data_IF_734209409835
#
_entry.id   IF_734209409835
#
_cell.length_a   1.000
_cell.length_b   1.000
_cell.length_c   1.000
_cell.angle_alpha   90.00
_cell.angle_beta   90.00
_cell.angle_gamma   90.00
#
_symmetry.space_group_name_H-M   'P 1'
#
loop_
_entity.id
_entity.type
_entity.pdbx_description
1 polymer ?
#
# COMPACT_ATOMS: atom_id res chain seq x y z
N UNK A 1 -38.85 -23.41 36.32
CA UNK A 1 -37.12 -23.90 36.24
C UNK A 1 -36.46 -23.17 34.64
N UNK A 2 -37.64 -23.78 33.74
CA UNK A 2 -37.39 -23.59 32.39
C UNK A 2 -37.11 -22.24 31.72
N UNK A 3 -37.23 -21.52 32.10
CA UNK A 3 -37.07 -19.66 32.02
C UNK A 3 -35.33 -19.33 31.99
N UNK A 4 -35.16 -20.19 33.76
CA UNK A 4 -33.37 -19.70 33.68
C UNK A 4 -32.87 -20.46 32.76
N UNK A 5 -32.89 -21.83 32.75
CA UNK A 5 -32.20 -22.85 31.87
C UNK A 5 -31.77 -22.65 30.54
N UNK A 6 -33.12 -22.11 29.77
CA UNK A 6 -33.06 -21.53 28.45
C UNK A 6 -31.92 -19.90 28.30
N UNK A 7 -32.52 -19.50 29.53
CA UNK A 7 -31.33 -17.97 29.69
C UNK A 7 -30.18 -18.49 29.33
N UNK A 8 -29.54 -19.18 30.47
CA UNK A 8 -28.36 -19.86 30.42
C UNK A 8 -27.84 -20.68 29.63
N UNK A 9 -28.77 -21.38 29.16
CA UNK A 9 -28.20 -21.76 27.12
C UNK A 9 -27.80 -20.70 26.53
N UNK A 10 -28.71 -19.61 26.31
CA UNK A 10 -28.45 -18.61 25.47
C UNK A 10 -27.16 -17.71 25.30
N UNK A 11 -26.80 -17.88 27.44
CA UNK A 11 -25.58 -16.84 27.13
C UNK A 11 -24.49 -17.67 27.42
N UNK A 12 -24.58 -19.29 27.27
CA UNK A 12 -23.37 -19.84 26.80
C UNK A 12 -23.15 -19.59 25.68
N UNK A 13 -24.00 -19.93 24.71
CA UNK A 13 -24.03 -19.86 23.09
C UNK A 13 -23.03 -18.43 22.69
N UNK A 14 -23.68 -17.10 23.51
CA UNK A 14 -23.30 -15.96 23.24
C UNK A 14 -21.56 -15.99 23.68
N UNK A 15 -21.29 -16.53 24.78
CA UNK A 15 -19.79 -16.72 24.91
C UNK A 15 -18.91 -17.22 24.40
N UNK A 16 -19.48 -18.90 24.00
CA UNK A 16 -18.35 -19.28 22.69
C UNK A 16 -18.29 -18.39 21.49
N UNK A 17 -19.22 -18.29 21.36
CA UNK A 17 -19.15 -17.18 20.04
C UNK A 17 -17.88 -15.84 20.12
N UNK A 18 -18.12 -15.59 21.23
CA UNK A 18 -17.11 -14.11 21.55
C UNK A 18 -16.02 -15.19 21.66
N UNK A 19 -16.12 -15.64 22.29
CA UNK A 19 -14.74 -16.81 22.49
C UNK A 19 -14.26 -17.31 21.30
N UNK A 20 -14.62 -17.25 20.01
CA UNK A 20 -14.23 -18.02 18.63
C UNK A 20 -14.08 -16.34 18.11
N UNK A 21 -14.85 -15.19 18.41
CA UNK A 21 -14.15 -14.08 17.75
C UNK A 21 -12.87 -13.64 18.41
N UNK A 22 -12.62 -14.16 19.54
CA UNK A 22 -11.03 -13.18 20.08
C UNK A 22 -9.72 -14.44 19.75
N UNK A 23 -10.39 -15.54 19.08
CA UNK A 23 -9.49 -16.55 18.77
C UNK A 23 -9.15 -15.99 16.97
N UNK A 24 -10.15 -15.52 16.42
CA UNK A 24 -10.31 -15.08 14.82
C UNK A 24 -9.15 -13.72 15.09
N UNK A 25 -9.69 -12.77 15.98
CA UNK A 25 -8.64 -11.85 16.14
C UNK A 25 -6.99 -12.02 16.32
N UNK A 26 -6.53 -13.18 17.47
CA UNK A 26 -5.36 -13.15 17.86
C UNK A 26 -5.04 -13.69 16.69
N UNK A 27 -5.39 -14.55 15.77
CA UNK A 27 -4.70 -15.34 14.55
C UNK A 27 -4.77 -13.99 13.65
N UNK A 28 -5.13 -13.11 13.82
CA UNK A 28 -4.88 -11.91 12.43
C UNK A 28 -3.91 -10.94 12.89
N UNK A 29 -3.27 -11.12 13.98
CA UNK A 29 -2.16 -10.35 14.89
C UNK A 29 -0.80 -10.92 15.03
N UNK A 30 -0.42 -10.59 13.88
CA UNK A 30 0.81 -11.56 13.83
C UNK A 30 2.07 -11.98 14.85
N UNK A 31 2.26 -10.94 15.74
CA UNK A 31 2.30 -10.72 17.06
C UNK A 31 2.00 -11.86 18.17
N UNK A 32 1.22 -12.65 17.77
CA UNK A 32 0.05 -12.94 18.56
C UNK A 32 -0.40 -14.69 18.30
N UNK A 33 0.43 -14.54 16.98
CA UNK A 33 -0.07 -16.14 16.30
C UNK A 33 0.93 -17.39 17.03
N UNK A 34 0.30 -18.74 17.23
CA UNK A 34 1.06 -19.76 18.31
C UNK A 34 1.09 -19.19 19.42
N UNK A 35 1.09 -18.07 20.01
CA UNK A 35 1.06 -18.00 21.44
C UNK A 35 -0.34 -17.86 22.41
N UNK A 36 -0.13 -18.31 23.74
CA UNK A 36 -1.35 -18.00 24.53
C UNK A 36 -1.43 -16.82 25.39
N UNK A 37 -2.35 -15.87 24.24
CA UNK A 37 -2.74 -14.09 24.59
C UNK A 37 -3.98 -14.27 25.73
N UNK A 38 -3.80 -13.44 26.46
CA UNK A 38 -5.21 -13.09 27.31
C UNK A 38 -6.19 -12.28 26.60
N UNK A 39 -7.46 -12.28 27.03
CA UNK A 39 -8.32 -11.41 26.19
C UNK A 39 -7.44 -9.66 26.49
N UNK A 40 -7.02 -9.73 27.45
CA UNK A 40 -6.63 -8.07 27.82
C UNK A 40 -5.72 -7.67 26.53
N UNK A 41 -4.34 -8.77 26.27
CA UNK A 41 -3.63 -8.49 25.43
C UNK A 41 -3.68 -8.92 24.04
N UNK A 42 -4.67 -9.11 23.65
CA UNK A 42 -5.38 -9.35 22.61
C UNK A 42 -5.79 -8.91 21.61
N UNK A 43 -6.76 -7.77 22.95
CA UNK A 43 -7.15 -6.40 22.34
C UNK A 43 -5.92 -5.27 22.47
N UNK A 44 -4.97 -5.08 23.26
CA UNK A 44 -4.16 -4.10 23.12
C UNK A 44 -3.18 -4.08 21.59
N UNK A 45 -2.80 -5.85 21.29
CA UNK A 45 -2.00 -5.82 20.62
C UNK A 45 -2.82 -6.03 18.95
N UNK A 46 -3.89 -5.57 19.00
CA UNK A 46 -4.90 -5.64 18.18
C UNK A 46 -4.73 -4.21 17.60
N UNK A 47 -4.64 -3.46 18.59
CA UNK A 47 -5.05 -1.54 18.58
C UNK A 47 -3.23 -1.34 18.52
N UNK A 48 -2.33 -1.73 18.96
CA UNK A 48 -1.26 -1.71 18.40
C UNK A 48 -0.60 -2.09 16.70
N UNK A 49 -1.39 -3.13 16.82
CA UNK A 49 -1.29 -3.68 14.91
C UNK A 49 -1.98 -2.82 14.24
N UNK A 50 -3.27 -2.24 14.30
CA UNK A 50 -3.96 -1.40 13.79
C UNK A 50 -3.02 -0.02 13.48
N UNK A 51 -2.85 0.42 14.57
CA UNK A 51 -1.95 1.69 14.71
C UNK A 51 -0.75 1.24 13.31
N UNK A 52 -0.09 0.51 14.07
CA UNK A 52 1.14 0.30 12.88
C UNK A 52 0.91 0.28 11.27
N UNK A 53 -0.48 -0.64 11.46
CA UNK A 53 -0.56 -0.78 9.91
C UNK A 53 -1.10 0.28 9.00
N UNK A 54 -2.07 1.12 9.87
CA UNK A 54 -1.95 2.55 9.12
C UNK A 54 -0.85 3.42 8.89
N UNK A 55 0.31 3.59 10.39
CA UNK A 55 1.71 4.68 9.88
C UNK A 55 2.12 4.11 8.50
N UNK A 56 2.06 2.09 8.56
CA UNK A 56 2.97 1.43 7.39
C UNK A 56 2.37 1.67 6.36
N UNK A 57 1.16 1.98 6.01
CA UNK A 57 0.26 1.98 4.64
C UNK A 57 0.28 3.68 4.09
N UNK A 58 0.45 4.43 5.46
CA UNK A 58 0.93 5.49 4.57
C UNK A 58 2.09 6.18 4.66
N UNK A 59 3.06 5.31 4.74
CA UNK A 59 4.62 5.62 4.48
C UNK A 59 4.94 5.32 2.99
N UNK A 60 4.28 3.73 3.05
CA UNK A 60 3.59 3.26 1.77
C UNK A 60 3.13 4.12 0.59
N UNK A 61 2.34 4.32 1.24
CA UNK A 61 1.52 5.51 0.16
C UNK A 61 2.36 6.91 -0.43
N UNK A 62 3.12 6.80 0.41
CA UNK A 62 4.08 8.39 0.24
C UNK A 62 5.27 7.88 -0.85
N UNK A 63 5.96 6.65 -0.73
CA UNK A 63 6.86 6.50 -1.10
C UNK A 63 6.31 5.89 -3.06
N UNK A 64 4.94 5.51 -3.27
CA UNK A 64 4.47 5.45 -4.42
C UNK A 64 4.48 6.79 -5.21
N UNK A 65 3.64 7.69 -4.47
CA UNK A 65 3.59 9.04 -4.73
C UNK A 65 5.03 9.17 -5.55
N UNK A 66 6.45 9.71 -4.68
CA UNK A 66 7.21 9.90 -5.06
C UNK A 66 7.71 9.17 -5.88
N UNK A 67 7.66 8.00 -6.01
CA UNK A 67 8.11 7.05 -7.37
C UNK A 67 7.22 7.40 -8.44
N UNK A 68 6.31 7.84 -8.84
CA UNK A 68 5.46 8.25 -9.93
C UNK A 68 5.63 9.82 -10.34
N UNK A 69 6.26 10.73 -9.16
CA UNK A 69 7.04 11.82 -9.62
C UNK A 69 8.18 12.06 -10.16
N UNK A 70 8.57 10.80 -9.87
CA UNK A 70 10.01 9.85 -10.36
C UNK A 70 10.15 9.62 -11.44
N UNK A 71 9.10 9.22 -12.10
CA UNK A 71 9.07 8.89 -13.18
C UNK A 71 8.36 10.11 -14.52
N UNK A 72 7.38 10.14 -13.83
CA UNK A 72 6.71 11.59 -14.94
C UNK A 72 8.30 12.30 -15.23
N UNK A 73 9.12 12.41 -14.48
CA UNK A 73 10.08 13.32 -14.35
C UNK A 73 11.55 12.73 -15.55
N UNK A 74 11.81 11.26 -15.01
CA UNK A 74 12.50 11.05 -16.10
C UNK A 74 11.33 11.02 -17.86
N UNK A 75 10.59 10.29 -17.64
CA UNK A 75 9.74 10.07 -19.14
C UNK A 75 9.71 11.62 -19.82
N UNK A 76 9.49 12.77 -18.93
CA UNK A 76 9.66 14.09 -19.60
C UNK A 76 11.11 14.29 -20.62
N UNK A 77 12.04 13.75 -19.43
CA UNK A 77 13.66 13.65 -19.69
C UNK A 77 13.91 12.88 -21.44
N UNK A 78 13.38 11.74 -21.44
CA UNK A 78 13.41 10.75 -22.09
C UNK A 78 12.13 11.15 -23.21
N UNK A 79 11.42 12.24 -23.59
CA UNK A 79 10.82 12.34 -24.40
C UNK A 79 11.47 13.62 -24.63
N UNK A 80 11.87 14.77 -24.24
CA UNK A 80 13.10 15.97 -25.02
C UNK A 80 14.15 15.39 -25.28
N UNK A 81 15.18 14.45 -25.20
CA UNK A 81 15.96 13.73 -25.31
C UNK A 81 15.75 13.37 -26.95
N UNK A 82 14.71 12.85 -26.95
CA UNK A 82 13.70 12.10 -28.18
C UNK A 82 14.02 13.07 -29.39
N UNK A 83 13.23 13.95 -28.74
CA UNK A 83 13.18 15.12 -29.78
C UNK A 83 14.09 15.94 -30.18
N UNK A 84 15.09 15.94 -29.42
CA UNK A 84 16.59 16.93 -29.33
C UNK A 84 17.11 15.99 -30.37
N UNK A 85 17.23 14.39 -30.58
CA UNK A 85 18.17 13.35 -31.46
C UNK A 85 17.58 13.58 -32.83
N UNK A 86 16.17 13.75 -32.68
CA UNK A 86 15.43 13.76 -34.03
C UNK A 86 15.72 14.63 -34.46
N UNK A 87 15.86 15.90 -34.11
CA UNK A 87 15.96 17.59 -34.31
C UNK A 87 17.26 17.53 -35.06
N UNK A 88 18.60 17.06 -34.44
CA UNK A 88 19.72 16.83 -34.76
C UNK A 88 20.07 16.09 -35.97
N UNK A 89 18.88 14.58 -35.81
CA UNK A 89 19.54 13.96 -37.28
C UNK A 89 19.30 14.74 -38.63
N UNK A 90 17.47 15.60 -38.41
CA UNK A 90 17.26 16.25 -39.32
C UNK A 90 18.07 17.87 -39.98
N UNK A 91 18.76 17.90 -38.93
CA UNK A 91 20.14 18.78 -39.36
C UNK A 91 21.23 18.13 -39.99
N UNK A 92 21.64 16.99 -39.64
CA UNK A 92 22.52 16.49 -40.37
C UNK A 92 21.89 15.88 -41.92
N UNK A 93 21.01 15.38 -42.33
CA UNK A 93 20.46 14.94 -43.32
C UNK A 93 20.40 16.32 -44.48
N UNK A 94 20.14 17.42 -43.94
CA UNK A 94 20.30 18.67 -44.74
C UNK A 94 21.57 19.27 -44.20
N UNK A 95 22.96 19.10 -45.04
CA UNK A 95 24.32 19.89 -44.79
C UNK A 95 23.60 21.04 -45.81
N UNK A 96 23.19 22.42 -45.20
CA UNK A 96 23.09 23.65 -45.75
C UNK A 96 24.00 23.74 -46.95
N UNK A 97 23.52 23.71 -48.33
CA UNK A 97 24.50 23.66 -49.19
C UNK A 97 24.30 25.48 -49.33
N UNK A 98 24.59 26.30 -48.66
CA UNK A 98 24.82 28.32 -48.84
C UNK A 98 25.68 28.24 -49.79
N UNK A 99 26.11 27.59 -50.65
CA UNK A 99 27.06 27.95 -51.78
C UNK A 99 26.76 28.60 -53.26
N UNK A 100 26.55 29.68 -53.53
CA UNK A 100 26.46 30.32 -54.92
C UNK A 100 25.24 30.14 -55.53
N UNK A 101 24.49 31.89 -54.58
CA UNK A 101 24.32 33.22 -56.19
C UNK A 101 24.77 34.04 -55.26
N UNK A 102 25.79 34.77 -56.15
CA UNK A 102 26.19 35.94 -55.51
C UNK A 102 26.80 36.47 -57.05
N UNK A 103 25.96 37.01 -57.39
CA UNK A 103 25.73 38.20 -58.46
C UNK A 103 25.65 37.72 -60.06
#
# INVERSE_FOLDING_TARGET
ADKRAHHNALERKRRDHIKDSFHSLRDSVPSLQGEKASRAQILDKATEYIQYMRRKNNTHQQDIDDLKRQNALLEQQVRALEKARSSAQLQASYPADNSLYTN
#
